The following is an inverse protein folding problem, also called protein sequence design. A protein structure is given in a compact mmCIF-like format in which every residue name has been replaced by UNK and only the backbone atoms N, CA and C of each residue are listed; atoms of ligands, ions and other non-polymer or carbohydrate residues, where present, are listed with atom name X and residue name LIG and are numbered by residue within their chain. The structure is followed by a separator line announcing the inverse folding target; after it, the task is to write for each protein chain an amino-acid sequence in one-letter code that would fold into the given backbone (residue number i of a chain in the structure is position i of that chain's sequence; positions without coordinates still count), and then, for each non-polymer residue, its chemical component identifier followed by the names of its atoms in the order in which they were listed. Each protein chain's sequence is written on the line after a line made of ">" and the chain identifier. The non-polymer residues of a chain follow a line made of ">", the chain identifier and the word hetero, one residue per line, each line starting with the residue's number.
data_IF_045031938450
#
_entry.id   IF_045031938450
#
_cell.length_a   1.000
_cell.length_b   1.000
_cell.length_c   1.000
_cell.angle_alpha   90.00
_cell.angle_beta   90.00
_cell.angle_gamma   90.00
#
_symmetry.space_group_name_H-M   'P 1'
#
loop_
_entity.id
_entity.type
_entity.pdbx_description
1 polymer ?
#
# COMPACT_ATOMS: atom_id res chain seq x y z
N UNK A 1 -22.22 -14.96 1.78
CA UNK A 1 -21.35 -14.77 1.24
C UNK A 1 -20.55 -15.35 -0.02
N UNK A 2 -21.06 -14.61 -1.26
CA UNK A 2 -20.04 -15.25 -2.23
C UNK A 2 -18.68 -15.35 -1.89
N UNK A 3 -18.13 -16.49 -1.64
CA UNK A 3 -16.53 -16.35 -1.76
C UNK A 3 -15.81 -16.20 -2.72
N UNK A 4 -16.47 -16.09 -3.97
CA UNK A 4 -15.26 -16.22 -5.47
C UNK A 4 -15.76 -14.64 -6.10
N UNK A 5 -14.54 -13.87 -6.46
CA UNK A 5 -14.33 -13.23 -7.18
C UNK A 5 -16.11 -12.85 -8.29
N UNK A 6 -16.67 -11.67 -8.82
CA UNK A 6 -17.48 -11.51 -9.93
C UNK A 6 -16.76 -11.67 -11.23
N UNK A 7 -17.53 -11.93 -12.08
CA UNK A 7 -17.24 -12.41 -13.88
C UNK A 7 -16.17 -10.48 -13.57
N UNK A 8 -16.84 -9.63 -13.58
CA UNK A 8 -16.25 -8.60 -13.84
C UNK A 8 -14.82 -7.94 -13.25
N UNK A 9 -14.71 -8.51 -11.59
CA UNK A 9 -13.73 -8.80 -10.53
C UNK A 9 -12.64 -9.32 -11.34
N UNK A 10 -12.72 -10.75 -12.32
CA UNK A 10 -11.93 -11.55 -12.85
C UNK A 10 -11.60 -11.03 -14.14
N UNK A 11 -12.17 -10.23 -14.81
CA UNK A 11 -11.86 -9.31 -15.70
C UNK A 11 -11.13 -8.11 -15.67
N UNK A 12 -11.34 -7.65 -14.87
CA UNK A 12 -10.47 -6.56 -14.08
C UNK A 12 -8.93 -6.85 -13.54
N UNK A 13 -8.78 -7.99 -12.79
CA UNK A 13 -7.62 -8.68 -12.18
C UNK A 13 -7.11 -9.24 -13.31
N UNK A 14 -7.31 -9.68 -14.44
CA UNK A 14 -6.95 -10.42 -15.76
C UNK A 14 -6.07 -9.09 -16.82
N UNK A 15 -7.25 -8.05 -16.93
CA UNK A 15 -6.62 -7.26 -17.81
C UNK A 15 -5.33 -6.32 -17.27
N UNK A 16 -5.48 -5.95 -16.08
CA UNK A 16 -4.50 -5.29 -15.07
C UNK A 16 -3.19 -5.98 -15.19
N UNK A 17 -3.52 -7.64 -15.01
CA UNK A 17 -2.15 -8.38 -15.14
C UNK A 17 -1.66 -8.26 -16.67
N UNK A 18 -1.94 -8.03 -17.59
CA UNK A 18 -1.68 -7.91 -18.89
C UNK A 18 -1.15 -7.00 -19.09
N UNK A 19 -2.04 -5.77 -18.79
CA UNK A 19 -1.48 -4.07 -18.57
C UNK A 19 -0.10 -4.26 -18.25
N UNK A 20 -0.03 -4.63 -16.78
CA UNK A 20 1.46 -4.65 -15.71
C UNK A 20 2.40 -5.47 -16.33
N UNK A 21 2.23 -6.59 -17.24
CA UNK A 21 3.19 -7.16 -17.93
C UNK A 21 3.67 -6.59 -19.06
N UNK A 22 2.36 -5.99 -20.00
CA UNK A 22 3.09 -5.38 -21.12
C UNK A 22 3.76 -4.20 -20.69
N UNK A 23 3.25 -3.14 -20.59
CA UNK A 23 3.77 -1.91 -19.81
C UNK A 23 4.88 -1.48 -18.52
N UNK A 24 4.84 -2.71 -18.04
CA UNK A 24 5.65 -2.17 -16.44
C UNK A 24 7.16 -3.56 -16.77
N UNK A 25 7.48 -4.18 -17.68
CA UNK A 25 8.51 -5.43 -17.45
C UNK A 25 9.82 -4.91 -16.41
N UNK A 26 10.24 -6.10 -15.81
CA UNK A 26 11.07 -6.30 -14.90
C UNK A 26 12.72 -5.40 -15.28
N UNK A 27 12.88 -5.42 -16.88
CA UNK A 27 13.99 -4.51 -17.27
C UNK A 27 13.64 -2.90 -17.08
N UNK A 28 12.40 -2.59 -17.28
CA UNK A 28 11.98 -1.08 -17.15
C UNK A 28 12.31 -0.91 -15.43
N UNK A 29 11.26 -1.73 -15.20
CA UNK A 29 11.63 -1.36 -13.10
C UNK A 29 12.81 -1.32 -12.86
N UNK A 30 13.37 -2.18 -13.52
CA UNK A 30 15.10 -1.98 -13.29
C UNK A 30 15.33 -0.35 -13.37
N UNK A 31 15.60 -0.33 -14.92
CA UNK A 31 16.05 1.22 -15.21
C UNK A 31 15.60 2.27 -14.41
N UNK A 32 14.29 2.32 -13.96
CA UNK A 32 13.84 3.21 -12.89
C UNK A 32 14.36 3.48 -11.91
N UNK A 33 14.63 2.04 -11.02
CA UNK A 33 15.09 1.75 -9.40
C UNK A 33 16.49 2.86 -9.71
N UNK A 34 17.42 2.38 -10.99
CA UNK A 34 18.45 3.02 -11.00
C UNK A 34 18.31 4.42 -11.06
N UNK A 35 17.34 5.29 -11.50
CA UNK A 35 17.34 6.68 -12.08
C UNK A 35 17.24 7.35 -10.50
N UNK A 36 16.61 6.97 -9.01
CA UNK A 36 16.35 7.26 -7.87
C UNK A 36 14.43 8.10 -7.87
N UNK A 37 14.57 8.21 -8.87
CA UNK A 37 12.84 9.01 -8.85
C UNK A 37 11.80 7.88 -8.74
N UNK A 38 12.23 6.47 -9.49
CA UNK A 38 11.30 5.35 -9.62
C UNK A 38 9.92 5.78 -10.37
N UNK A 39 10.09 7.28 -11.39
CA UNK A 39 8.60 7.56 -11.97
C UNK A 39 8.95 7.37 -13.60
N UNK A 40 7.94 7.10 -14.34
CA UNK A 40 7.66 7.09 -15.13
C UNK A 40 6.04 7.95 -15.71
N UNK A 41 6.05 8.97 -16.51
CA UNK A 41 5.07 9.67 -17.22
C UNK A 41 3.94 9.00 -18.07
N UNK A 42 5.04 8.43 -19.29
CA UNK A 42 4.13 7.57 -20.10
C UNK A 42 3.60 6.38 -19.24
N UNK A 43 4.18 5.54 -18.40
CA UNK A 43 3.46 4.31 -17.48
C UNK A 43 1.92 4.77 -16.87
N UNK A 44 1.98 6.19 -16.27
CA UNK A 44 1.12 7.07 -15.46
C UNK A 44 0.49 7.28 -16.46
N UNK A 45 0.70 7.72 -17.38
CA UNK A 45 -0.67 8.06 -18.32
C UNK A 45 -1.05 7.12 -18.68
N UNK A 46 -0.29 6.31 -18.78
CA UNK A 46 -1.44 4.71 -19.84
C UNK A 46 -2.42 3.81 -18.17
N UNK A 47 -1.65 4.14 -17.09
CA UNK A 47 -2.93 3.96 -16.14
C UNK A 47 -4.27 4.50 -16.22
N UNK A 48 -3.76 6.10 -16.33
CA UNK A 48 -4.76 6.80 -16.20
C UNK A 48 -6.18 6.74 -17.40
N UNK A 49 -5.29 6.36 -18.37
CA UNK A 49 -6.02 5.90 -19.76
C UNK A 49 -7.22 4.70 -19.51
N UNK A 50 -6.51 3.92 -18.73
CA UNK A 50 -7.39 2.81 -17.95
C UNK A 50 -8.25 3.08 -16.96
N UNK A 51 -8.32 3.91 -16.62
CA UNK A 51 -9.32 4.39 -15.19
C UNK A 51 -8.59 4.10 -14.24
N UNK A 52 -7.34 3.61 -13.97
CA UNK A 52 -6.96 3.20 -12.75
C UNK A 52 -6.66 3.96 -11.68
N UNK A 53 -6.40 5.19 -12.24
CA UNK A 53 -6.18 6.54 -11.26
C UNK A 53 -7.41 7.02 -10.24
N UNK A 54 -8.64 7.27 -11.12
CA UNK A 54 -9.82 7.22 -10.29
C UNK A 54 -10.88 5.77 -10.56
N UNK A 55 -10.54 4.48 -10.54
CA UNK A 55 -11.03 3.02 -9.96
C UNK A 55 -11.98 3.45 -8.61
N UNK A 56 -11.83 4.05 -7.81
CA UNK A 56 -12.58 3.81 -6.24
C UNK A 56 -13.55 5.19 -6.18
N UNK A 57 -13.32 6.16 -6.42
CA UNK A 57 -13.80 7.30 -7.07
C UNK A 57 -14.53 8.03 -7.69
N UNK A 58 -16.19 8.33 -6.73
CA UNK A 58 -16.97 8.73 -7.31
C UNK A 58 -17.11 9.39 -8.97
N UNK A 59 -18.12 8.81 -9.52
CA UNK A 59 -18.12 9.49 -11.35
C UNK A 59 -17.89 10.88 -11.34
N UNK A 60 -18.87 11.20 -10.31
CA UNK A 60 -18.99 13.37 -10.02
C UNK A 60 -17.35 13.68 -10.01
N UNK A 61 -16.70 13.12 -9.75
CA UNK A 61 -15.76 13.71 -10.10
C UNK A 61 -14.40 12.82 -10.85
N UNK A 62 -15.03 12.56 -11.96
CA UNK A 62 -14.58 11.57 -12.87
C UNK A 62 -13.89 10.02 -12.24
N UNK A 63 -14.18 9.49 -11.49
CA UNK A 63 -13.61 8.37 -10.86
C UNK A 63 -14.84 7.09 -11.56
N UNK A 64 -14.88 5.74 -11.93
CA UNK A 64 -15.48 5.12 -12.09
C UNK A 64 -16.39 4.10 -10.96
N UNK A 65 -16.40 4.92 -9.62
CA UNK A 65 -17.01 4.35 -8.38
C UNK A 65 -17.25 3.25 -8.47
N UNK A 66 -15.99 2.56 -8.67
CA UNK A 66 -16.41 1.02 -7.93
C UNK A 66 -15.57 0.74 -6.43
N UNK A 67 -15.44 -0.33 -6.18
CA UNK A 67 -15.60 -1.05 -4.39
C UNK A 67 -13.93 -0.90 -4.57
N UNK A 68 -13.80 -0.74 -2.53
CA UNK A 68 -12.38 -1.37 -2.55
C UNK A 68 -11.79 -2.78 -2.48
N UNK A 69 -12.99 -3.48 -3.01
CA UNK A 69 -12.51 -4.65 -3.93
C UNK A 69 -11.83 -4.85 -4.88
N UNK A 70 -12.37 -4.37 -5.99
CA UNK A 70 -11.84 -3.43 -7.21
C UNK A 70 -10.27 -2.90 -7.16
N UNK A 71 -10.25 -2.05 -6.38
CA UNK A 71 -8.65 -1.79 -6.33
C UNK A 71 -7.34 -2.49 -5.64
N UNK A 72 -8.03 -3.53 -4.49
CA UNK A 72 -7.03 -5.00 -4.24
C UNK A 72 -6.81 -5.38 -4.96
N UNK A 73 -7.30 -5.76 -6.05
CA UNK A 73 -7.53 -6.37 -7.57
C UNK A 73 -6.30 -6.08 -7.95
N UNK A 74 -6.52 -4.72 -8.41
CA UNK A 74 -5.77 -3.80 -9.51
C UNK A 74 -4.30 -3.51 -8.63
N UNK A 75 -4.10 -3.59 -7.11
CA UNK A 75 -2.92 -3.23 -5.87
C UNK A 75 -2.42 -4.51 -6.25
N UNK A 76 -3.36 -5.88 -6.08
CA UNK A 76 -2.23 -7.25 -6.43
C UNK A 76 -1.67 -7.13 -7.14
N UNK A 77 -1.82 -6.99 -8.59
CA UNK A 77 -1.27 -7.06 -10.03
C UNK A 77 0.01 -5.78 -9.97
N UNK A 78 -0.44 -5.05 -9.26
CA UNK A 78 0.79 -3.68 -9.93
C UNK A 78 1.89 -4.18 -8.31
N UNK A 79 1.45 -5.35 -7.73
CA UNK A 79 2.61 -5.50 -6.54
C UNK A 79 3.34 -6.48 -7.40
N UNK A 80 2.58 -7.83 -7.45
CA UNK A 80 3.22 -8.74 -8.93
C UNK A 80 4.04 -8.07 -9.71
N UNK A 81 4.01 -7.44 -10.41
CA UNK A 81 4.50 -6.36 -11.53
C UNK A 81 5.64 -5.94 -10.92
N UNK A 82 5.78 -5.11 -9.32
CA UNK A 82 6.34 -4.07 -8.68
C UNK A 82 6.46 -2.95 -9.32
N UNK A 83 5.26 -2.57 -9.70
CA UNK A 83 5.04 -1.20 -10.05
C UNK A 83 6.04 0.23 -9.60
N UNK A 84 6.66 0.90 -9.93
CA UNK A 84 6.99 1.97 -9.32
C UNK A 84 6.20 3.34 -9.43
N UNK A 85 6.62 3.85 -9.03
CA UNK A 85 6.14 5.51 -8.56
C UNK A 85 5.02 5.60 -7.89
N UNK A 86 4.30 6.59 -8.23
CA UNK A 86 3.37 7.71 -7.14
C UNK A 86 1.49 7.09 -7.15
N UNK A 87 1.67 5.59 -7.65
CA UNK A 87 0.09 5.03 -8.10
C UNK A 87 -0.11 4.85 -6.54
N UNK A 88 0.46 3.58 -5.75
CA UNK A 88 -0.04 3.91 -3.91
C UNK A 88 0.09 5.03 -3.22
N UNK A 89 0.58 5.85 -3.74
CA UNK A 89 0.74 7.28 -2.70
C UNK A 89 -0.07 8.36 -3.55
N UNK A 90 -0.61 7.98 -4.37
CA UNK A 90 -1.55 8.93 -5.44
C UNK A 90 -3.44 8.23 -4.94
N UNK A 91 -3.22 7.11 -5.76
CA UNK A 91 -4.47 6.56 -5.52
C UNK A 91 -5.35 6.34 -4.45
N UNK A 92 -4.30 5.23 -3.59
CA UNK A 92 -4.53 4.36 -2.35
C UNK A 92 -4.33 4.91 -1.07
N UNK A 93 -3.13 6.06 -0.61
CA UNK A 93 -3.36 6.96 0.05
C UNK A 93 -3.80 8.63 -0.05
N UNK A 94 -3.17 9.50 -1.02
CA UNK A 94 -3.81 10.83 -0.81
C UNK A 94 -5.10 10.99 -1.33
N UNK A 95 -5.47 10.20 -2.72
CA UNK A 95 -6.96 10.29 -2.95
C UNK A 95 -7.61 9.73 -2.40
N UNK A 96 -8.05 8.79 -1.06
CA UNK A 96 -8.50 7.95 -0.33
C UNK A 96 -8.82 9.28 1.00
N UNK A 97 -7.70 9.99 1.17
CA UNK A 97 -8.10 10.50 2.35
C UNK A 97 -8.63 12.21 2.12
N UNK A 98 -8.50 12.82 0.84
CA UNK A 98 -8.79 13.35 0.09
C UNK A 98 -10.55 13.41 0.09
N UNK A 99 -11.04 12.10 0.00
CA UNK A 99 -12.34 11.66 -0.32
C UNK A 99 -12.87 11.88 0.74
N UNK A 100 -12.45 11.65 1.97
CA UNK A 100 -12.82 11.76 3.44
C UNK A 100 -12.82 12.70 3.82
N UNK A 101 -11.98 13.79 3.67
CA UNK A 101 -12.36 14.90 4.77
C UNK A 101 -12.57 16.01 3.82
N UNK A 102 -11.97 15.89 2.25
CA UNK A 102 -12.54 17.02 1.84
C UNK A 102 -13.97 17.25 1.33
N UNK A 103 -14.11 19.12 1.51
CA UNK A 103 -15.60 19.28 1.06
C UNK A 103 -15.38 19.14 -0.65
N UNK A 104 -17.12 18.96 -1.59
CA UNK A 104 -17.41 18.87 -2.66
C UNK A 104 -16.25 20.07 -3.45
N UNK A 105 -16.40 21.31 -3.31
CA UNK A 105 -15.62 22.09 -4.15
C UNK A 105 -14.12 21.39 -4.30
N UNK A 106 -13.51 21.03 -3.23
CA UNK A 106 -11.70 20.74 -2.72
C UNK A 106 -12.07 19.49 -3.62
N UNK A 107 -12.66 18.33 -3.20
CA UNK A 107 -12.25 17.20 -4.15
C UNK A 107 -13.05 17.46 -5.85
N UNK A 108 -13.53 18.34 -6.29
CA UNK A 108 -13.26 18.94 -7.45
C UNK A 108 -11.78 19.58 -8.51
N UNK A 109 -11.34 19.99 -7.47
CA UNK A 109 -10.27 21.09 -7.19
C UNK A 109 -8.93 19.64 -7.14
N UNK A 110 -8.44 19.09 -5.92
CA UNK A 110 -7.96 17.78 -6.01
C UNK A 110 -8.40 16.32 -6.23
N UNK A 111 -9.46 16.18 -5.89
CA UNK A 111 -9.72 14.66 -6.74
C UNK A 111 -9.89 14.55 -7.88
N UNK A 112 -10.78 15.22 -8.51
CA UNK A 112 -11.01 15.07 -10.36
C UNK A 112 -9.94 15.49 -10.68
N UNK A 113 -8.96 15.84 -10.66
CA UNK A 113 -7.35 15.72 -11.65
C UNK A 113 -6.73 14.56 -11.45
N UNK A 114 -6.67 14.05 -9.87
CA UNK A 114 -6.33 12.32 -9.70
C UNK A 114 -7.25 11.47 -10.48
N UNK A 115 -8.31 11.59 -10.60
CA UNK A 115 -9.02 10.81 -11.36
C UNK A 115 -8.87 10.77 -12.72
N UNK A 116 -8.23 12.23 -13.45
CA UNK A 116 -8.19 12.02 -14.97
C UNK A 116 -6.62 11.73 -15.13
N UNK A 117 -5.56 11.40 -14.26
CA UNK A 117 -4.31 11.35 -14.48
C UNK A 117 -3.69 12.48 -14.64
N UNK A 118 -4.37 13.58 -14.38
CA UNK A 118 -3.39 14.67 -14.31
C UNK A 118 -2.71 15.80 -13.54
N UNK A 119 -3.44 15.46 -12.38
CA UNK A 119 -2.34 15.33 -11.06
C UNK A 119 -1.81 14.16 -10.16
N UNK A 120 -0.50 14.07 -9.47
CA UNK A 120 -0.15 13.58 -8.56
C UNK A 120 -0.34 13.48 -7.22
N UNK A 121 -0.39 12.98 -5.79
CA UNK A 121 -0.13 13.39 -4.58
C UNK A 121 0.01 12.52 -3.83
N UNK A 122 0.22 12.61 -2.91
CA UNK A 122 1.27 12.05 -1.56
C UNK A 122 0.60 12.59 -0.42
N UNK A 123 0.53 11.64 1.22
CA UNK A 123 0.54 11.85 2.28
C UNK A 123 1.60 12.54 3.40
N UNK A 124 1.52 13.52 3.49
CA UNK A 124 2.99 13.62 4.81
C UNK A 124 1.93 13.58 6.02
N UNK A 125 2.43 12.29 6.76
CA UNK A 125 2.01 12.60 7.90
C UNK A 125 3.17 12.03 8.99
N UNK A 126 3.79 11.38 8.95
CA UNK A 126 4.84 11.07 9.75
C UNK A 126 6.03 11.70 10.57
N UNK A 127 6.06 11.91 11.31
CA UNK A 127 7.36 12.94 12.14
C UNK A 127 8.63 12.18 13.15
N UNK A 128 9.03 12.89 12.91
CA UNK A 128 10.39 12.10 14.15
C UNK A 128 10.19 11.88 15.50
N UNK A 129 10.12 11.03 16.22
CA UNK A 129 9.84 10.77 17.40
C UNK A 129 7.96 10.27 17.80
N UNK A 130 7.55 10.57 16.45
CA UNK A 130 5.69 10.13 16.53
C UNK A 130 5.88 8.83 15.88
N UNK A 131 5.04 7.65 16.79
CA UNK A 131 4.27 6.57 16.47
C UNK A 131 3.24 6.60 15.48
N UNK A 132 3.14 5.78 14.65
CA UNK A 132 2.22 5.76 13.63
C UNK A 132 0.84 5.90 14.15
N UNK A 133 -0.07 6.58 13.19
CA UNK A 133 -1.38 6.71 13.97
C UNK A 133 -1.53 8.20 14.12
N UNK A 134 -0.33 9.00 14.65
CA UNK A 134 -0.45 10.15 15.83
C UNK A 134 -0.75 11.32 14.63
N UNK A 135 -1.81 11.44 14.72
CA UNK A 135 -2.74 12.08 14.05
C UNK A 135 -3.02 13.79 14.75
N UNK A 136 -3.14 13.74 16.01
CA UNK A 136 -3.58 14.80 16.66
C UNK A 136 -2.16 16.08 16.67
N UNK A 137 -1.76 16.28 15.93
CA UNK A 137 -0.40 17.09 15.77
C UNK A 137 0.48 16.79 16.29
N UNK A 138 1.64 16.02 15.61
CA UNK A 138 2.99 16.14 16.05
C UNK A 138 3.07 17.48 15.92
N UNK A 139 4.72 17.89 15.99
CA UNK A 139 5.59 18.99 15.83
C UNK A 139 5.14 20.08 14.76
N UNK A 140 4.66 19.21 13.42
CA UNK A 140 4.16 20.34 12.44
C UNK A 140 2.72 20.88 13.02
N UNK A 141 2.83 22.46 12.92
CA UNK A 141 1.96 23.34 13.63
C UNK A 141 1.29 24.04 12.59
N UNK A 142 0.30 24.46 12.17
CA UNK A 142 -0.83 25.13 11.28
C UNK A 142 -1.38 26.65 11.71
N UNK A 143 -0.96 27.57 11.58
CA UNK A 143 -0.84 28.90 12.16
C UNK A 143 -1.58 29.70 10.90
N UNK A 144 -2.79 30.48 11.14
CA UNK A 144 -3.18 31.16 10.00
C UNK A 144 -2.93 30.83 8.46
N UNK A 145 -3.34 29.67 8.38
CA UNK A 145 -3.16 28.71 7.12
C UNK A 145 -1.87 28.40 6.38
N UNK A 146 -1.00 28.73 7.33
CA UNK A 146 0.55 28.24 6.76
C UNK A 146 1.27 27.25 7.94
N UNK A 147 2.10 26.25 7.23
CA UNK A 147 2.34 25.14 8.11
C UNK A 147 3.72 25.75 8.21
N UNK A 148 4.30 25.20 9.42
CA UNK A 148 5.84 25.06 9.51
C UNK A 148 6.17 23.64 10.58
N UNK A 149 7.11 22.91 10.37
CA UNK A 149 7.50 21.54 10.62
C UNK A 149 7.99 20.55 9.63
N UNK A 150 8.14 19.39 9.87
CA UNK A 150 9.02 18.64 8.88
C UNK A 150 8.02 17.24 9.07
N UNK A 151 8.27 16.22 7.81
CA UNK A 151 7.52 15.20 7.72
C UNK A 151 8.44 14.36 7.36
N UNK A 152 8.93 13.33 7.23
CA UNK A 152 9.43 12.20 7.07
C UNK A 152 8.95 10.82 6.16
N UNK A 153 9.66 10.18 5.41
CA UNK A 153 9.29 8.55 5.28
C UNK A 153 8.14 9.38 3.99
N UNK A 154 7.96 10.25 3.26
CA UNK A 154 6.94 10.50 2.38
C UNK A 154 7.14 10.19 0.85
N UNK A 155 6.26 9.51 0.64
CA UNK A 155 6.66 8.64 -0.62
C UNK A 155 6.50 9.34 -1.29
N UNK A 156 7.13 9.28 -2.79
CA UNK A 156 6.81 9.99 -4.10
C UNK A 156 6.58 11.80 -3.98
N UNK A 157 6.86 11.91 -2.99
CA UNK A 157 6.74 13.92 -2.62
C UNK A 157 7.52 14.76 -3.90
N UNK A 158 8.39 13.84 -4.25
CA UNK A 158 9.03 14.95 -5.44
C UNK A 158 8.37 14.65 -6.44
N UNK A 159 7.56 14.51 -6.97
CA UNK A 159 6.83 13.87 -8.25
C UNK A 159 5.23 14.11 -8.21
N UNK A 160 5.07 14.45 -6.75
CA UNK A 160 3.71 14.84 -6.10
C UNK A 160 3.30 16.36 -7.05
N UNK A 161 2.39 16.84 -7.63
CA UNK A 161 1.95 18.41 -7.51
C UNK A 161 1.27 19.28 -6.40
N UNK A 162 0.64 18.54 -5.24
CA UNK A 162 0.20 18.54 -4.23
C UNK A 162 0.69 17.44 -3.27
N UNK A 163 0.14 18.07 -1.87
CA UNK A 163 0.95 17.09 -0.70
C UNK A 163 -0.47 17.64 0.20
N UNK A 164 -0.87 16.24 0.74
CA UNK A 164 -1.86 16.14 1.70
C UNK A 164 -0.67 16.31 3.28
N UNK A 165 -1.40 16.95 3.95
CA UNK A 165 0.21 17.11 5.03
C UNK A 165 -1.00 17.13 6.34
N UNK A 166 -0.91 15.77 7.52
CA UNK A 166 -1.37 15.88 8.64
C UNK A 166 -1.17 16.78 9.44
N UNK A 167 -1.26 17.86 10.56
CA UNK A 167 -0.95 18.92 11.35
C UNK A 167 -1.40 19.29 12.55
N UNK A 168 -1.07 19.85 12.98
CA UNK A 168 -1.79 20.43 14.47
C UNK A 168 -3.39 21.58 13.85
N UNK A 169 -4.77 21.10 14.16
CA UNK A 169 -6.11 21.42 13.91
C UNK A 169 -6.33 20.53 12.10
N UNK A 170 -5.77 19.75 12.07
CA UNK A 170 -6.59 19.17 10.96
C UNK A 170 -5.09 18.24 9.75
N UNK A 171 -6.15 18.27 8.38
CA UNK A 171 -5.15 17.83 7.03
C UNK A 171 -5.27 18.81 6.30
N UNK A 172 -4.08 19.19 5.66
CA UNK A 172 -4.49 20.33 4.94
C UNK A 172 -3.73 19.97 3.35
N UNK A 173 -3.92 20.66 2.18
CA UNK A 173 -3.22 20.52 1.08
C UNK A 173 -1.97 21.80 0.72
N UNK A 174 -1.58 21.22 0.05
CA UNK A 174 0.02 21.77 -0.11
C UNK A 174 0.36 21.75 -1.23
N UNK A 175 0.51 22.98 -2.16
CA UNK A 175 1.39 23.02 -3.51
C UNK A 175 2.26 22.76 -3.23
N UNK A 176 3.32 21.60 -3.86
CA UNK A 176 4.50 21.17 -3.71
C UNK A 176 5.69 22.10 -4.46
N UNK A 177 5.29 23.09 -5.11
CA UNK A 177 6.17 24.23 -5.18
C UNK A 177 6.13 25.15 -4.48
N UNK A 178 5.09 25.29 -3.68
CA UNK A 178 4.70 26.65 -2.58
C UNK A 178 6.16 26.88 -1.95
N UNK A 179 6.07 28.32 -1.71
CA UNK A 179 7.07 29.08 -0.87
C UNK A 179 7.19 28.36 0.43
N UNK A 180 8.84 27.99 1.13
CA UNK A 180 8.99 27.34 2.27
C UNK A 180 9.00 25.74 2.07
N UNK A 181 8.15 25.08 1.04
CA UNK A 181 8.44 23.52 0.66
C UNK A 181 9.75 23.33 0.29
N UNK A 182 10.09 22.17 1.08
CA UNK A 182 11.98 21.83 0.57
C UNK A 182 11.73 19.85 0.85
N UNK A 183 12.29 19.16 -0.26
CA UNK A 183 12.07 17.77 -0.22
C UNK A 183 13.49 17.25 -0.78
N UNK A 184 13.36 16.61 0.50
CA UNK A 184 14.73 16.22 0.46
C UNK A 184 14.85 14.65 0.12
N UNK A 185 15.49 13.47 -0.81
CA UNK A 185 15.25 12.10 -0.93
C UNK A 185 16.29 11.50 0.59
N UNK A 186 15.04 10.35 0.90
CA UNK A 186 15.48 9.88 2.05
C UNK A 186 16.47 8.83 1.70
N UNK A 187 17.70 7.44 2.08
CA UNK A 187 18.22 6.60 1.97
C UNK A 187 17.26 5.24 1.80
N UNK A 188 16.57 4.75 1.25
CA UNK A 188 15.62 3.54 1.18
C UNK A 188 15.83 2.32 0.53
N UNK A 189 15.66 1.09 1.66
CA UNK A 189 16.13 0.06 1.17
C UNK A 189 15.06 -0.18 -0.47
N UNK A 190 14.12 0.14 -0.25
CA UNK A 190 13.24 0.37 -1.57
C UNK A 190 13.46 0.60 -2.72
N UNK A 191 14.38 0.57 -3.64
CA UNK A 191 14.93 0.71 -5.15
C UNK A 191 13.49 1.35 -6.02
N UNK A 192 12.63 0.66 -5.94
CA UNK A 192 11.62 1.08 -6.75
C UNK A 192 10.19 2.02 -6.16
N UNK A 193 10.15 2.19 -4.89
CA UNK A 193 9.29 3.60 -4.25
C UNK A 193 10.51 4.75 -3.53
N UNK A 194 10.39 5.56 -3.63
CA UNK A 194 11.16 6.90 -3.43
C UNK A 194 10.77 7.50 -2.22
N UNK A 195 11.32 7.56 -1.25
CA UNK A 195 11.09 8.07 -0.07
C UNK A 195 11.47 9.51 0.48
N UNK A 196 11.15 10.25 0.69
CA UNK A 196 11.57 11.97 1.39
C UNK A 196 10.92 12.67 2.56
N UNK A 197 11.93 13.63 2.97
CA UNK A 197 12.04 14.22 4.09
C UNK A 197 11.58 15.50 3.33
N UNK A 198 10.33 15.81 4.15
CA UNK A 198 8.79 17.33 3.45
C UNK A 198 9.49 18.11 4.71
N UNK A 199 9.87 19.34 4.44
CA UNK A 199 10.26 20.12 5.37
C UNK A 199 9.24 21.82 5.09
N UNK A 200 8.35 22.36 5.78
CA UNK A 200 7.47 23.50 5.24
C UNK A 200 8.66 24.26 6.28
N UNK A 201 8.22 25.59 5.94
CA UNK A 201 8.71 27.19 6.46
C UNK A 201 7.62 28.06 5.98
N UNK A 202 6.99 28.28 7.16
CA UNK A 202 5.92 29.87 6.86
C UNK A 202 4.99 29.13 5.76
N UNK A 203 4.88 27.77 5.22
CA UNK A 203 4.83 27.39 3.59
C UNK A 203 2.86 27.61 3.52
N UNK A 204 1.99 28.37 2.98
CA UNK A 204 1.15 28.24 2.85
C UNK A 204 0.24 27.22 2.54
N UNK A 205 -1.04 27.02 3.17
CA UNK A 205 -1.70 25.31 3.12
C UNK A 205 -2.85 26.08 3.00
N UNK A 206 -3.90 25.38 2.26
CA UNK A 206 -5.02 25.16 3.09
C UNK A 206 -5.74 24.01 3.57
N UNK A 207 -6.77 24.32 4.50
CA UNK A 207 -7.49 23.25 5.33
C UNK A 207 -8.67 22.41 4.36
N UNK A 208 -8.15 21.02 4.53
CA UNK A 208 -9.06 19.89 3.62
C UNK A 208 -9.72 19.81 4.89
N UNK A 209 -10.17 19.19 6.28
CA UNK A 209 -10.46 18.63 6.80
C UNK A 209 -9.74 18.60 8.46
N UNK A 210 -10.49 17.69 8.63
CA UNK A 210 -10.23 16.89 10.58
C UNK A 210 -9.30 15.76 10.26
N UNK A 211 -8.75 15.69 11.32
CA UNK A 211 -7.51 14.45 10.93
C UNK A 211 -8.22 13.03 11.76
N UNK A 212 -9.60 13.13 11.84
CA UNK A 212 -10.58 12.10 12.65
C UNK A 212 -11.01 11.32 11.38
N UNK A 213 -11.11 12.09 10.68
CA UNK A 213 -12.20 11.61 9.24
C UNK A 213 -11.15 10.28 8.23
N UNK A 214 -9.76 10.67 8.30
CA UNK A 214 -9.19 10.13 7.55
C UNK A 214 -8.91 8.53 8.13
N UNK A 215 -9.41 8.35 9.56
CA UNK A 215 -9.44 6.65 9.71
C UNK A 215 -9.81 5.50 8.88
N UNK A 216 -10.70 5.80 8.29
CA UNK A 216 -11.10 4.71 6.98
C UNK A 216 -10.18 5.07 5.65
N UNK A 217 -10.21 6.31 5.54
CA UNK A 217 -8.74 6.35 4.37
C UNK A 217 -8.00 5.72 4.47
N UNK A 218 -7.11 5.46 5.80
CA UNK A 218 -5.90 5.17 6.49
C UNK A 218 -6.43 3.39 6.09
N UNK A 219 -7.32 3.05 7.00
CA UNK A 219 -7.76 1.41 6.60
C UNK A 219 -7.58 1.10 5.26
N UNK A 220 -8.43 2.02 3.88
CA UNK A 220 -8.68 1.60 2.62
C UNK A 220 -6.97 1.40 1.74
N UNK A 221 -6.29 2.69 2.29
CA UNK A 221 -4.62 2.42 1.97
C UNK A 221 -3.58 1.16 2.48
N UNK A 222 -4.64 1.24 4.09
CA UNK A 222 -4.04 -0.31 4.71
C UNK A 222 -4.13 -1.37 3.66
N UNK A 223 -5.52 -1.65 3.67
CA UNK A 223 -6.09 -3.13 2.64
C UNK A 223 -5.44 -3.13 1.52
N UNK A 224 -5.10 -2.51 0.45
CA UNK A 224 -4.27 -1.48 -1.16
C UNK A 224 -2.77 -2.09 -0.55
N UNK A 225 -2.17 -1.42 0.43
CA UNK A 225 -0.90 -1.83 0.74
C UNK A 225 -0.97 -3.44 1.04
N UNK A 226 -1.99 -3.99 1.37
CA UNK A 226 -1.86 -5.50 1.88
C UNK A 226 -1.94 -6.13 0.45
N UNK A 227 -2.70 -5.38 -0.20
CA UNK A 227 -2.93 -6.56 -1.34
C UNK A 227 -1.41 -6.10 -2.54
N UNK A 228 -1.10 -5.41 -2.46
CA UNK A 228 0.28 -5.08 -3.10
C UNK A 228 1.69 -6.29 -2.65
N UNK A 229 1.32 -6.21 -1.10
CA UNK A 229 2.25 -7.26 -0.52
C UNK A 229 2.29 -8.77 -1.12
N UNK A 230 0.64 -8.90 -0.87
CA UNK A 230 0.20 -10.03 -1.43
C UNK A 230 0.79 -10.59 -3.44
N UNK A 231 0.86 -9.69 -3.88
CA UNK A 231 1.20 -9.70 -5.12
C UNK A 231 2.63 -10.14 -4.99
N UNK A 232 3.16 -9.09 -4.84
CA UNK A 232 4.98 -9.18 -4.43
C UNK A 232 5.25 -10.92 -3.91
N UNK A 233 4.53 -11.44 -2.70
CA UNK A 233 4.77 -12.58 -2.53
C UNK A 233 4.40 -13.65 -3.58
N UNK A 234 3.54 -13.84 -3.91
CA UNK A 234 2.89 -14.39 -5.19
C UNK A 234 4.25 -14.13 -6.44
N UNK A 235 4.52 -13.51 -6.27
CA UNK A 235 5.43 -13.18 -7.65
C UNK A 235 7.35 -13.97 -7.26
N UNK A 236 7.23 -13.59 -5.61
CA UNK A 236 8.39 -14.46 -5.19
C UNK A 236 8.42 -16.09 -5.10
N UNK A 237 7.25 -16.46 -4.92
CA UNK A 237 6.91 -17.35 -4.63
C UNK A 237 7.06 -18.46 -6.39
N UNK A 238 6.48 -18.00 -7.16
CA UNK A 238 6.19 -18.22 -8.93
C UNK A 238 7.59 -18.30 -9.13
N UNK A 239 8.93 -17.07 -8.95
CA UNK A 239 10.14 -17.06 -9.54
C UNK A 239 10.90 -18.39 -8.58
N UNK A 240 10.82 -18.89 -7.67
CA UNK A 240 11.32 -19.74 -6.65
C UNK A 240 10.80 -21.25 -7.06
N UNK A 241 9.57 -21.48 -7.32
CA UNK A 241 9.19 -22.53 -7.77
C UNK A 241 10.09 -22.84 -9.22
N UNK A 242 9.98 -21.95 -10.24
CA UNK A 242 10.36 -22.26 -11.28
C UNK A 242 12.17 -22.53 -11.29
N UNK A 243 12.54 -21.56 -10.67
CA UNK A 243 14.34 -21.73 -10.31
C UNK A 243 14.43 -23.35 -9.45
N UNK A 244 13.57 -23.75 -8.62
CA UNK A 244 13.09 -24.96 -8.03
C UNK A 244 13.42 -26.20 -9.08
N UNK A 245 12.11 -25.39 -10.32
CA UNK A 245 12.27 -26.86 -11.57
C UNK A 245 13.51 -26.69 -12.22
N UNK A 246 14.08 -25.93 -12.26
CA UNK A 246 15.30 -25.52 -13.32
C UNK A 246 16.55 -26.03 -12.70
N UNK A 247 17.28 -25.32 -11.66
CA UNK A 247 18.27 -25.35 -11.30
C UNK A 247 18.11 -26.78 -10.86
N UNK A 248 19.63 -27.56 -11.14
CA UNK A 248 20.18 -28.89 -10.52
C UNK A 248 21.77 -28.80 -10.35
N UNK A 249 21.29 -29.20 -8.57
CA UNK A 249 22.73 -29.92 -8.49
C UNK A 249 22.69 -31.13 -7.85
N UNK A 250 22.80 -32.45 -7.33
CA UNK A 250 23.68 -33.51 -6.85
C UNK A 250 22.63 -34.53 -7.87
N UNK A 251 22.82 -34.43 -9.26
CA UNK A 251 22.41 -34.72 -10.45
C UNK A 251 20.68 -34.76 -10.98
N UNK A 252 20.12 -33.48 -10.01
CA UNK A 252 18.83 -33.35 -10.26
C UNK A 252 18.32 -32.02 -9.90
N UNK A 253 17.01 -32.22 -10.25
CA UNK A 253 16.41 -30.25 -10.00
C UNK A 253 16.21 -30.27 -8.45
N UNK A 254 16.46 -29.16 -8.24
CA UNK A 254 16.30 -28.85 -6.62
C UNK A 254 15.14 -29.26 -6.23
N UNK A 255 13.93 -29.00 -6.74
CA UNK A 255 12.54 -29.15 -6.39
C UNK A 255 12.39 -30.39 -6.18
N UNK A 256 13.16 -31.35 -6.65
CA UNK A 256 13.38 -32.98 -6.76
C UNK A 256 13.22 -33.49 -4.69
N UNK A 257 14.03 -32.26 -4.55
CA UNK A 257 14.63 -32.55 -2.62
C UNK A 257 13.38 -31.96 -1.93
N UNK A 258 12.62 -32.65 -0.58
CA UNK A 258 11.69 -32.43 0.31
C UNK A 258 11.89 -31.08 1.38
N UNK A 259 12.94 -30.74 1.30
CA UNK A 259 13.66 -29.31 2.03
C UNK A 259 13.10 -28.27 1.51
N UNK A 260 13.12 -28.39 -0.32
CA UNK A 260 12.96 -27.30 -1.04
C UNK A 260 11.53 -27.37 -1.47
N UNK A 261 10.69 -28.37 -1.44
CA UNK A 261 9.61 -28.91 -1.82
C UNK A 261 8.39 -27.81 0.02
N UNK A 262 9.34 -28.72 0.61
CA UNK A 262 8.30 -27.96 2.22
C UNK A 262 8.45 -26.56 2.01
N UNK A 263 9.51 -25.75 1.46
CA UNK A 263 9.53 -24.13 1.55
C UNK A 263 8.78 -23.30 0.79
N UNK A 264 8.97 -24.29 -0.61
CA UNK A 264 7.80 -24.09 -1.31
C UNK A 264 5.98 -23.65 -0.74
N UNK A 265 5.87 -24.91 -0.38
CA UNK A 265 4.50 -25.49 -0.32
C UNK A 265 4.18 -24.54 1.43
N UNK A 266 5.25 -24.13 2.23
CA UNK A 266 4.58 -22.86 3.31
C UNK A 266 4.81 -21.73 2.85
N UNK A 267 5.70 -21.15 1.58
CA UNK A 267 5.30 -19.62 0.82
C UNK A 267 4.43 -20.15 0.51
N UNK A 268 3.52 -20.69 -0.27
CA UNK A 268 2.14 -20.79 -0.63
C UNK A 268 1.11 -20.75 0.01
N UNK A 269 1.59 -21.35 1.32
CA UNK A 269 0.40 -21.20 2.41
C UNK A 269 0.64 -19.44 2.65
N UNK A 270 1.51 -19.29 3.42
CA UNK A 270 1.67 -17.30 3.83
C UNK A 270 1.12 -16.53 2.60
N UNK A 271 1.04 -16.99 1.40
CA UNK A 271 0.70 -16.18 0.13
C UNK A 271 -0.73 -16.30 0.31
N UNK A 272 -1.43 -17.68 0.73
CA UNK A 272 -3.28 -17.83 0.44
C UNK A 272 -3.52 -17.18 1.50
N UNK A 273 -3.46 -17.46 2.50
CA UNK A 273 -3.58 -17.10 4.03
C UNK A 273 -3.56 -15.20 3.76
N UNK A 274 -2.60 -14.48 3.31
CA UNK A 274 -2.31 -13.33 3.65
C UNK A 274 -3.71 -13.09 2.58
N UNK A 275 -3.73 -13.55 1.25
CA UNK A 275 -4.48 -13.16 0.24
C UNK A 275 -5.97 -12.96 0.81
N UNK A 276 -6.09 -14.38 1.45
CA UNK A 276 -7.54 -14.29 2.08
C UNK A 276 -8.17 -13.26 3.01
N UNK A 277 -7.29 -12.64 3.43
CA UNK A 277 -7.03 -12.10 4.47
C UNK A 277 -7.13 -10.12 4.35
N UNK A 278 -6.42 -10.27 3.37
CA UNK A 278 -6.91 -9.13 2.21
C UNK A 278 -8.07 -8.82 1.57
N UNK A 279 -8.84 -10.03 0.91
CA UNK A 279 -9.88 -10.05 0.35
C UNK A 279 -11.01 -9.92 1.24
N UNK A 280 -10.70 -10.55 2.64
CA UNK A 280 -12.02 -10.30 3.51
C UNK A 280 -12.13 -8.74 4.04
N UNK A 281 -10.51 -7.82 4.40
CA UNK A 281 -10.59 -6.54 4.78
C UNK A 281 -11.10 -6.09 3.85
N UNK A 282 -10.75 -5.78 2.46
CA UNK A 282 -11.70 -4.91 1.48
C UNK A 282 -13.05 -5.46 1.90
N UNK A 283 -13.32 -6.49 1.40
CA UNK A 283 -15.27 -6.86 1.69
C UNK A 283 -15.65 -6.17 2.54
N UNK A 284 -14.74 -6.30 4.34
CA UNK A 284 -15.50 -5.48 4.84
C UNK A 284 -15.63 -4.23 5.07
N UNK A 285 -14.29 -3.48 4.27
CA UNK A 285 -14.33 -1.88 4.19
C UNK A 285 -15.84 -1.41 3.38
N UNK A 286 -16.58 -2.10 2.16
CA UNK A 286 -17.42 -2.33 1.42
C UNK A 286 -18.72 -2.14 2.40
N UNK A 287 -18.92 -3.49 3.25
CA UNK A 287 -19.96 -4.06 3.60
C UNK A 287 -20.39 -4.55 5.03
N UNK A 288 -19.06 -4.32 5.72
CA UNK A 288 -19.48 -4.73 7.32
C UNK A 288 -18.35 -3.50 7.74
N UNK A 289 -18.83 -2.30 8.37
CA UNK A 289 -18.03 -1.05 8.93
C UNK A 289 -17.40 -0.87 9.99
N UNK A 290 -18.75 -1.90 11.10
CA UNK A 290 -17.83 -2.42 12.12
C UNK A 290 -17.17 -3.07 12.73
N UNK A 291 -16.75 -4.43 11.26
CA UNK A 291 -15.39 -5.25 11.72
C UNK A 291 -14.21 -4.56 10.94
N UNK A 292 -14.43 -3.66 9.96
CA UNK A 292 -14.07 -3.59 9.06
C UNK A 292 -12.37 -2.90 9.56
N UNK A 293 -11.95 -2.66 10.51
CA UNK A 293 -10.95 -1.92 11.12
C UNK A 293 -9.74 -3.21 12.01
N UNK A 294 -10.93 -4.08 12.55
CA UNK A 294 -10.24 -5.06 12.61
C UNK A 294 -9.40 -5.93 11.90
N UNK A 295 -10.77 -6.66 10.48
CA UNK A 295 -10.20 -6.99 9.36
C UNK A 295 -9.15 -6.60 8.94
N UNK A 296 -8.50 -5.32 8.65
CA UNK A 296 -7.37 -4.37 7.88
C UNK A 296 -6.41 -4.91 9.03
N UNK A 297 -6.35 -4.27 10.18
CA UNK A 297 -5.49 -4.86 11.29
C UNK A 297 -5.04 -6.30 11.00
N UNK A 298 -5.91 -7.18 10.87
CA UNK A 298 -5.79 -8.80 11.03
C UNK A 298 -4.67 -9.21 9.71
N UNK A 299 -5.10 -8.41 8.80
CA UNK A 299 -4.63 -8.59 7.28
C UNK A 299 -3.08 -7.66 7.29
N UNK A 300 -3.06 -6.95 7.71
CA UNK A 300 -1.75 -6.03 7.83
C UNK A 300 -0.62 -6.79 8.55
N UNK A 301 -1.32 -6.77 10.28
CA UNK A 301 -0.17 -8.02 10.66
C UNK A 301 0.07 -9.00 10.04
N UNK A 302 -1.18 -10.06 9.73
CA UNK A 302 -0.53 -11.24 9.10
C UNK A 302 0.17 -11.06 7.62
N UNK A 303 0.15 -10.42 6.95
CA UNK A 303 1.04 -9.72 5.50
C UNK A 303 2.34 -9.32 5.86
N UNK A 304 2.52 -8.50 7.05
CA UNK A 304 3.43 -8.29 7.41
C UNK A 304 4.83 -9.65 7.73
N UNK A 305 4.61 -10.30 9.13
CA UNK A 305 5.16 -11.43 9.35
C UNK A 305 5.02 -12.12 7.71
N UNK A 306 4.07 -12.36 7.18
CA UNK A 306 4.25 -13.36 6.29
C UNK A 306 5.22 -13.05 4.85
N UNK A 307 5.35 -11.91 4.53
CA UNK A 307 6.33 -11.34 3.30
C UNK A 307 7.66 -11.41 3.94
N UNK A 308 8.25 -11.30 4.89
CA UNK A 308 9.67 -11.21 5.49
C UNK A 308 9.66 -12.81 5.19
N UNK A 309 8.76 -13.87 5.93
CA UNK A 309 9.05 -15.07 5.72
C UNK A 309 9.00 -15.70 4.02
N UNK A 310 8.15 -15.23 3.24
CA UNK A 310 8.21 -15.73 1.79
C UNK A 310 9.42 -15.23 1.05
N UNK A 311 9.76 -13.78 1.72
CA UNK A 311 11.17 -13.45 0.93
C UNK A 311 12.21 -13.84 1.55
N UNK A 312 12.56 -14.18 2.95
CA UNK A 312 13.71 -15.12 3.04
C UNK A 312 13.68 -16.51 2.70
N UNK A 313 12.68 -17.12 2.39
CA UNK A 313 12.52 -18.44 2.14
C UNK A 313 12.82 -18.39 0.36
N UNK A 314 12.33 -17.78 -0.56
CA UNK A 314 12.69 -17.13 -1.67
C UNK A 314 14.02 -17.46 -2.19
N UNK A 315 15.11 -16.23 -1.28
CA UNK A 315 16.40 -16.03 -1.05
C UNK A 315 17.31 -17.30 -0.81
N UNK A 316 16.36 -17.96 0.10
CA UNK A 316 17.20 -18.92 0.80
C UNK A 316 17.14 -20.36 -0.27
N UNK A 317 16.08 -20.35 -1.06
CA UNK A 317 16.39 -21.92 -2.06
C UNK A 317 16.71 -21.32 -3.39
N UNK A 318 17.19 -20.27 -4.09
CA UNK A 318 17.94 -19.02 -4.53
C UNK A 318 19.31 -19.64 -4.74
N UNK A 319 19.72 -19.19 -2.99
CA UNK A 319 21.15 -19.88 -2.20
C UNK A 319 21.97 -18.21 -2.95
N UNK A 320 22.76 -18.06 -3.01
CA UNK A 320 24.17 -16.82 -3.37
C UNK A 320 23.19 -16.01 -4.69
N UNK A 321 22.91 -16.75 -5.69
CA UNK A 321 21.70 -15.94 -7.23
C UNK A 321 20.94 -14.85 -6.37
N UNK A 322 19.89 -15.72 -5.38
CA UNK A 322 18.82 -14.55 -4.55
C UNK A 322 19.17 -13.24 -4.32
N UNK A 323 20.49 -13.12 -4.03
CA UNK A 323 21.58 -12.06 -3.79
C UNK A 323 21.95 -11.24 -4.70
N UNK A 324 22.13 -11.68 -5.60
CA UNK A 324 23.02 -10.78 -6.46
C UNK A 324 21.84 -10.06 -7.88
N UNK A 325 23.12 -8.90 -7.96
CA UNK A 325 21.92 -7.76 -8.65
C UNK A 325 21.36 -8.27 -10.12
N UNK A 326 21.73 -9.38 -11.10
CA UNK A 326 21.20 -10.09 -11.50
C UNK A 326 19.95 -10.76 -11.72
N UNK A 327 19.76 -10.84 -10.45
CA UNK A 327 18.02 -11.39 -10.12
C UNK A 327 17.21 -10.58 -9.82
N UNK A 328 16.20 -11.13 -10.04
CA UNK A 328 14.89 -9.98 -9.58
C UNK A 328 14.37 -10.15 -8.12
N UNK A 329 14.38 -11.16 -7.74
CA UNK A 329 13.83 -11.90 -6.22
C UNK A 329 14.68 -10.89 -5.29
N UNK A 330 15.95 -9.95 -4.94
CA UNK A 330 15.76 -8.92 -4.37
C UNK A 330 15.13 -7.77 -4.15
N UNK A 331 14.93 -7.15 -5.47
CA UNK A 331 13.91 -5.97 -5.40
C UNK A 331 12.23 -6.31 -4.79
N UNK A 332 12.07 -7.03 -5.17
CA UNK A 332 10.66 -8.02 -4.32
C UNK A 332 10.99 -8.27 -3.06
N UNK A 333 11.91 -8.76 -2.42
CA UNK A 333 12.60 -8.34 -1.25
C UNK A 333 12.80 -6.99 -0.51
N UNK A 334 12.95 -6.22 -0.68
CA UNK A 334 13.37 -4.73 -0.53
C UNK A 334 11.90 -3.90 -0.39
N UNK A 335 11.02 -4.47 -1.18
CA UNK A 335 9.93 -3.92 -1.44
C UNK A 335 8.87 -4.34 -0.57
N UNK A 336 9.22 -5.90 0.05
CA UNK A 336 8.30 -6.21 1.03
C UNK A 336 8.56 -5.62 2.34
N UNK A 337 10.21 -5.54 2.49
CA UNK A 337 10.74 -5.17 4.30
C UNK A 337 10.48 -3.61 3.65
N UNK A 338 9.84 -2.45 3.33
CA UNK A 338 9.64 -1.15 2.88
C UNK A 338 8.32 -1.17 3.49
N UNK A 339 7.63 -2.68 2.37
CA UNK A 339 5.80 -2.40 2.93
C UNK A 339 5.38 -2.84 4.56
N UNK A 340 6.42 -3.87 4.94
CA UNK A 340 6.22 -4.03 6.24
C UNK A 340 5.93 -3.12 7.11
N UNK A 341 6.91 -2.46 7.27
CA UNK A 341 6.67 -0.93 8.39
C UNK A 341 5.81 0.34 7.72
N UNK A 342 5.54 0.06 6.56
CA UNK A 342 4.90 1.69 5.91
C UNK A 342 3.32 1.20 6.54
N UNK A 343 2.49 2.28 7.36
CA UNK A 343 1.24 2.06 7.60
C UNK A 343 1.20 1.59 9.42
N UNK A 344 2.22 1.26 10.31
CA UNK A 344 2.44 0.40 11.03
C UNK A 344 2.83 -1.36 10.56
N UNK A 345 3.85 -1.77 11.83
CA UNK A 345 4.22 -2.67 11.64
C UNK A 345 3.01 -4.00 12.08
N UNK A 346 3.82 -5.03 12.18
CA UNK A 346 2.76 -6.20 12.51
C UNK A 346 2.90 -5.59 14.35
N UNK A 347 3.77 -5.25 15.14
CA UNK A 347 3.08 -4.74 16.21
C UNK A 347 2.34 -4.03 16.80
N UNK A 348 2.50 -2.90 15.48
CA UNK A 348 1.46 -1.67 16.05
C UNK A 348 -0.36 -2.43 16.06
N UNK A 349 -0.41 -3.20 14.61
CA UNK A 349 -1.90 -3.88 14.43
C UNK A 349 -1.83 -4.75 14.98
N UNK A 350 -1.58 -5.33 15.97
CA UNK A 350 -1.28 -6.54 17.10
C UNK A 350 -1.87 -5.73 18.51
N UNK A 351 -1.51 -4.51 18.26
CA UNK A 351 -2.12 -3.33 19.68
C UNK A 351 -3.08 -2.69 19.36
N UNK A 352 -3.38 -2.30 17.66
CA UNK A 352 -4.58 -1.88 17.12
C UNK A 352 -6.03 -3.42 17.11
N UNK A 353 -5.73 -4.04 17.35
CA UNK A 353 -6.48 -5.21 17.25
C UNK A 353 -6.86 -5.16 19.14
N UNK A 354 -5.79 -5.35 19.87
CA UNK A 354 -6.16 -5.78 21.03
C UNK A 354 -7.20 -4.61 21.76
N UNK A 355 -6.64 -3.40 21.23
CA UNK A 355 -8.00 -2.15 21.87
C UNK A 355 -9.09 -2.05 20.82
N UNK A 356 -9.34 -2.62 20.08
CA UNK A 356 -10.67 -2.77 19.06
C UNK A 356 -11.53 -3.65 20.08
N UNK A 357 -10.75 -5.08 20.44
CA UNK A 357 -11.29 -6.07 20.68
C UNK A 357 -11.81 -6.25 22.07
N UNK A 358 -10.56 -6.05 22.58
CA UNK A 358 -10.03 -6.27 24.34
C UNK A 358 -10.67 -5.44 25.02
N UNK A 359 -10.32 -4.13 24.73
CA UNK A 359 -10.38 -2.74 25.12
C UNK A 359 -11.53 -2.16 25.24
N UNK A 360 -12.59 -2.19 24.36
CA UNK A 360 -13.47 -1.53 23.75
C UNK A 360 -14.88 -1.90 24.68
N UNK A 361 -15.31 -0.62 25.81
CA UNK A 361 -16.36 -1.29 25.80
C UNK A 361 -17.58 -1.29 25.53
N UNK A 362 -17.72 -2.72 26.43
CA UNK A 362 -18.99 -3.87 26.09
C UNK A 362 -18.20 -5.40 24.84
N UNK A 363 -17.31 -5.16 24.57
CA UNK A 363 -16.95 -6.65 24.00
C UNK A 363 -16.73 -7.76 25.04
N UNK A 364 -16.66 -7.84 26.44
CA UNK A 364 -16.43 -8.63 27.24
C UNK A 364 -17.53 -9.10 27.28
N UNK A 365 -19.04 -8.66 26.84
CA UNK A 365 -20.50 -9.53 27.58
C UNK A 365 -20.48 -10.48 26.60
N UNK A 366 -20.58 -9.80 25.23
CA UNK A 366 -21.50 -10.54 23.96
C UNK A 366 -20.73 -12.01 23.36
N UNK A 367 -19.73 -11.92 22.89
CA UNK A 367 -18.94 -13.09 22.73
C UNK A 367 -18.59 -14.40 23.56
N UNK A 368 -18.33 -14.00 24.82
CA UNK A 368 -18.25 -15.21 26.23
C UNK A 368 -19.96 -15.98 26.08
N UNK A 369 -20.87 -15.22 26.14
CA UNK A 369 -22.30 -15.72 26.43
C UNK A 369 -22.30 -16.51 24.80
N UNK A 370 -22.21 -15.92 23.71
CA UNK A 370 -22.83 -17.28 22.12
C UNK A 370 -21.86 -18.54 22.69
N UNK A 371 -20.39 -18.27 22.51
CA UNK A 371 -19.40 -19.77 23.15
C UNK A 371 -20.38 -20.89 24.04
N UNK A 372 -20.51 -20.05 24.69
CA UNK A 372 -20.98 -20.80 25.88
C UNK A 372 -22.23 -21.74 26.33
N UNK A 373 -23.32 -20.68 25.13
CA UNK A 373 -25.22 -21.77 24.51
C UNK A 373 -24.71 -22.22 23.40
N UNK A 374 -23.86 -22.09 22.84
CA UNK A 374 -23.50 -23.80 21.99
C UNK A 374 -22.93 -25.18 21.83
N UNK A 375 -22.05 -24.99 23.31
CA UNK A 375 -21.06 -26.25 23.72
C UNK A 375 -22.45 -27.08 24.86
#
# INVERSE_FOLDING_TARGET
>A
MQFGLSESQEILKDNARKFFAGECPMNHVRQLAETGSAYDADLWSKMAAQGFTGIIFPEKYDGLGLSVVDLILLMEEAGRALVPGPFFATVALAGTVIDAVATDAQKKEYLAPICRGEARSTVAEFEAGAGWGTRDGGKTAAVNGRLTGEKLFVPDAEVADFLVVTAAGGVFAVQRNAPGVTVTPMPAMDLTRAVYAVRFDNTPAEKLGDASSMERATDVATAALVAEMVGGMQRILDLTVEYAKTRKQYGKAIGAFQAVQHQCADMYLETESSRSAAYYAAWALDHDPANAATAVSIAKMYASDACRTVGNRGIQVHGGMGFTWENDLHLYYRRAKASETMLGDATFHRERIARLVIDAPGAQSQKLHEVCETA
#
